data_IF_962784840766
#
_entry.id   IF_962784840766
#
_cell.length_a   1.000
_cell.length_b   1.000
_cell.length_c   1.000
_cell.angle_alpha   90.00
_cell.angle_beta   90.00
_cell.angle_gamma   90.00
#
_symmetry.space_group_name_H-M   'P 1'
#
loop_
_entity.id
_entity.type
_entity.pdbx_description
1 polymer ?
#
# COMPACT_ATOMS: atom_id res chain seq x y z
N UNK A 1 15.25 3.52 40.66
CA UNK A 1 16.26 2.23 40.32
C UNK A 1 15.80 2.52 38.33
N UNK A 2 16.58 3.33 37.93
CA UNK A 2 16.01 3.14 36.51
C UNK A 2 16.39 1.76 35.88
N UNK A 3 14.95 0.60 35.49
CA UNK A 3 16.14 -0.13 34.61
C UNK A 3 16.38 0.03 33.63
N UNK A 4 17.79 -0.40 33.36
CA UNK A 4 18.47 0.15 32.11
C UNK A 4 17.95 -1.03 31.20
N UNK A 5 17.20 0.14 30.35
CA UNK A 5 16.25 -0.74 28.79
C UNK A 5 17.12 -1.63 27.91
N UNK A 6 16.55 -2.79 28.20
CA UNK A 6 17.48 -3.92 27.98
C UNK A 6 17.43 -4.08 26.19
N UNK A 7 18.61 -4.29 25.70
CA UNK A 7 18.57 -4.65 23.87
C UNK A 7 17.78 -6.20 23.62
N UNK A 8 17.97 -6.85 24.93
CA UNK A 8 16.96 -8.50 24.63
C UNK A 8 15.55 -8.62 24.02
N UNK A 9 15.10 -7.06 23.98
CA UNK A 9 13.58 -7.12 23.32
C UNK A 9 13.69 -6.93 22.21
N UNK A 10 14.56 -5.95 21.55
CA UNK A 10 14.99 -6.00 20.18
C UNK A 10 15.48 -6.92 19.53
N UNK A 11 16.43 -7.31 20.30
CA UNK A 11 17.19 -8.54 19.50
C UNK A 11 16.81 -10.05 19.34
N UNK A 12 15.51 -10.25 20.37
CA UNK A 12 14.59 -11.15 19.87
C UNK A 12 13.69 -10.67 19.08
N UNK A 13 13.23 -9.77 18.71
CA UNK A 13 12.57 -9.23 17.52
C UNK A 13 13.05 -8.94 16.38
N UNK A 14 14.26 -8.80 16.30
CA UNK A 14 15.04 -8.83 15.22
C UNK A 14 15.00 -10.38 14.39
N UNK A 15 15.95 -10.89 15.35
CA UNK A 15 15.89 -12.59 15.37
C UNK A 15 14.25 -13.30 14.71
N UNK A 16 13.65 -12.84 15.35
CA UNK A 16 11.95 -13.28 14.48
C UNK A 16 11.66 -12.64 13.58
N UNK A 17 11.95 -11.61 12.74
CA UNK A 17 11.91 -11.31 11.72
C UNK A 17 12.82 -11.57 10.76
N UNK A 18 13.89 -12.30 11.08
CA UNK A 18 15.23 -12.72 10.30
C UNK A 18 14.24 -14.06 10.11
N UNK A 19 14.04 -14.83 11.05
CA UNK A 19 13.77 -16.22 11.13
C UNK A 19 12.49 -16.29 9.75
N UNK A 20 11.85 -15.15 9.57
CA UNK A 20 10.54 -15.42 8.75
C UNK A 20 10.98 -14.91 7.57
N UNK A 21 12.21 -14.02 7.34
CA UNK A 21 12.94 -13.85 6.10
C UNK A 21 13.36 -14.92 5.79
N UNK A 22 14.22 -15.26 6.58
CA UNK A 22 15.13 -16.69 5.91
C UNK A 22 14.48 -17.82 5.83
N UNK A 23 13.48 -18.21 6.30
CA UNK A 23 12.31 -19.17 5.53
C UNK A 23 12.01 -18.96 4.25
N UNK A 24 11.28 -17.65 3.88
CA UNK A 24 11.50 -17.38 1.94
C UNK A 24 12.73 -17.66 1.53
N UNK A 25 14.30 -17.34 1.87
CA UNK A 25 15.47 -18.34 1.65
C UNK A 25 15.52 -19.56 1.48
N UNK A 26 14.92 -20.29 2.43
CA UNK A 26 15.33 -21.78 2.52
C UNK A 26 14.48 -22.53 1.66
N UNK A 27 13.85 -22.29 1.42
CA UNK A 27 12.84 -23.42 0.57
C UNK A 27 12.13 -24.53 1.57
N UNK A 28 11.07 -24.52 2.01
CA UNK A 28 10.77 -24.74 3.06
C UNK A 28 10.43 -26.49 2.71
N UNK A 29 10.01 -27.26 3.44
CA UNK A 29 9.14 -28.75 2.74
C UNK A 29 8.12 -28.06 2.62
N UNK A 30 7.29 -27.21 3.16
CA UNK A 30 6.02 -26.76 2.73
C UNK A 30 6.40 -25.24 2.56
N UNK A 31 6.31 -24.59 1.00
CA UNK A 31 6.06 -23.43 0.79
C UNK A 31 5.57 -22.22 1.23
N UNK A 32 4.32 -22.79 2.14
CA UNK A 32 3.67 -22.06 2.15
C UNK A 32 3.83 -21.63 4.02
N UNK A 33 4.82 -22.24 4.73
CA UNK A 33 5.86 -21.71 5.71
C UNK A 33 6.34 -20.82 5.31
N UNK A 34 6.51 -20.41 4.15
CA UNK A 34 7.52 -19.24 3.82
C UNK A 34 6.52 -18.14 3.25
N UNK A 35 5.89 -18.19 2.87
CA UNK A 35 4.96 -16.93 2.85
C UNK A 35 4.17 -16.66 3.86
N UNK A 36 3.67 -15.07 3.42
CA UNK A 36 3.03 -14.22 4.22
C UNK A 36 1.60 -13.95 4.20
N UNK A 37 1.58 -15.56 4.52
CA UNK A 37 -0.09 -15.86 4.47
C UNK A 37 -1.06 -14.60 5.31
N UNK A 38 -2.35 -14.50 4.87
CA UNK A 38 -3.16 -14.24 5.85
C UNK A 38 -3.31 -14.83 7.67
N UNK A 39 -3.32 -13.91 8.46
CA UNK A 39 -2.96 -14.76 9.40
C UNK A 39 -4.20 -15.57 10.08
N UNK A 40 -5.26 -15.79 9.74
CA UNK A 40 -6.52 -16.16 10.01
C UNK A 40 -5.93 -17.70 9.55
N UNK A 41 -5.54 -18.07 8.84
CA UNK A 41 -4.69 -19.85 8.61
C UNK A 41 -4.65 -20.46 9.68
N UNK A 42 -5.48 -21.47 9.75
CA UNK A 42 -5.64 -22.36 10.77
C UNK A 42 -4.01 -22.99 11.47
N UNK A 43 -2.85 -23.06 10.32
CA UNK A 43 -1.63 -23.48 10.43
C UNK A 43 -0.83 -22.44 10.85
N UNK A 44 -1.25 -20.69 11.00
CA UNK A 44 -0.35 -19.66 11.33
C UNK A 44 0.37 -19.79 12.94
N UNK A 45 0.86 -20.37 13.49
CA UNK A 45 2.24 -19.86 14.33
C UNK A 45 2.04 -20.01 16.05
N UNK A 46 1.77 -21.53 16.40
CA UNK A 46 1.96 -21.17 17.77
C UNK A 46 3.19 -20.65 18.41
N UNK A 47 4.45 -20.18 18.11
CA UNK A 47 5.02 -19.08 18.67
C UNK A 47 5.04 -18.16 18.75
N UNK A 48 3.89 -16.88 18.00
CA UNK A 48 3.63 -16.46 18.40
C UNK A 48 3.25 -16.28 19.99
N UNK A 49 1.91 -16.87 20.27
CA UNK A 49 1.90 -16.96 21.84
C UNK A 49 2.75 -16.83 22.76
N UNK A 50 4.12 -17.27 22.24
CA UNK A 50 5.68 -16.87 23.27
C UNK A 50 5.81 -15.21 23.23
N UNK A 51 5.50 -14.52 22.12
CA UNK A 51 5.85 -13.09 22.19
C UNK A 51 4.31 -12.20 22.30
N UNK A 52 3.45 -12.86 22.29
CA UNK A 52 2.37 -11.92 22.86
C UNK A 52 1.52 -12.69 24.04
N UNK A 53 1.47 -11.96 25.26
CA UNK A 53 0.91 -12.60 26.25
C UNK A 53 -0.62 -12.43 26.69
N UNK A 54 -1.18 -13.40 25.59
CA UNK A 54 -3.34 -12.91 26.13
C UNK A 54 -3.69 -14.54 25.75
N UNK A 55 -4.39 -14.53 25.94
CA UNK A 55 -5.56 -15.84 26.80
C UNK A 55 -6.30 -16.62 25.55
N UNK A 56 -6.85 -15.79 24.17
CA UNK A 56 -7.48 -16.23 23.21
C UNK A 56 -7.05 -15.03 22.03
N UNK A 57 -7.20 -15.57 21.21
CA UNK A 57 -6.77 -14.92 19.81
C UNK A 57 -7.44 -14.09 19.67
N UNK A 58 -9.26 -14.24 19.26
CA UNK A 58 -10.03 -13.30 19.13
C UNK A 58 -9.92 -12.03 20.01
N UNK A 59 -9.90 -12.22 21.59
CA UNK A 59 -9.47 -11.17 22.27
C UNK A 59 -7.99 -10.14 21.88
N UNK A 60 -7.04 -11.02 21.50
CA UNK A 60 -5.91 -10.58 21.15
C UNK A 60 -6.13 -9.65 19.45
N UNK A 61 -6.82 -10.27 18.90
CA UNK A 61 -7.11 -9.53 17.31
C UNK A 61 -8.13 -8.04 17.75
N UNK A 62 -9.12 -8.08 18.30
CA UNK A 62 -10.02 -7.60 18.97
C UNK A 62 -9.30 -6.30 20.01
N UNK A 63 -8.65 -6.58 20.92
CA UNK A 63 -7.48 -5.54 21.68
C UNK A 63 -6.50 -5.13 20.88
N UNK A 64 -5.93 -5.75 19.95
CA UNK A 64 -4.62 -5.10 19.21
C UNK A 64 -5.20 -4.63 17.47
N UNK A 65 -6.39 -4.43 17.36
CA UNK A 65 -7.11 -4.05 16.04
C UNK A 65 -6.36 -4.62 14.49
N UNK A 66 -6.20 -5.98 15.01
CA UNK A 66 -5.26 -6.77 13.81
C UNK A 66 -5.48 -7.07 12.51
N UNK A 67 -5.65 -6.01 11.91
CA UNK A 67 -6.93 -5.98 10.54
C UNK A 67 -7.41 -4.68 10.58
N UNK A 68 -8.27 -4.57 8.90
CA UNK A 68 -9.04 -3.50 8.59
C UNK A 68 -10.43 -4.07 8.81
N UNK A 69 -11.60 -3.11 8.52
CA UNK A 69 -12.55 -3.65 8.02
C UNK A 69 -12.47 -3.13 6.57
N UNK A 70 -13.16 -3.78 5.42
CA UNK A 70 -12.73 -3.45 4.06
C UNK A 70 -14.60 -3.87 3.48
N UNK A 71 -15.19 -2.19 2.85
CA UNK A 71 -16.33 -2.34 1.90
C UNK A 71 -16.18 -2.72 0.83
N UNK A 72 -16.47 -4.04 0.04
CA UNK A 72 -16.44 -3.85 -1.29
C UNK A 72 -17.52 -3.38 -1.81
N UNK A 73 -17.19 -2.15 -2.55
CA UNK A 73 -18.11 -1.50 -3.49
C UNK A 73 -18.77 -1.78 -4.27
N UNK A 74 -18.79 -2.68 -4.99
CA UNK A 74 -19.39 -3.34 -5.93
C UNK A 74 -21.05 -3.97 -5.21
N UNK A 75 -20.63 -4.72 -4.01
CA UNK A 75 -21.79 -5.56 -3.34
C UNK A 75 -22.46 -4.66 -2.12
N UNK A 76 -21.81 -3.78 -1.70
CA UNK A 76 -21.99 -3.16 -0.18
C UNK A 76 -21.52 -4.58 1.08
N UNK A 77 -20.99 -5.23 1.02
CA UNK A 77 -20.69 -6.45 1.37
C UNK A 77 -19.36 -5.70 2.38
N UNK A 78 -19.75 -5.26 4.00
CA UNK A 78 -18.42 -5.72 5.13
C UNK A 78 -17.63 -6.60 5.39
N UNK A 79 -16.50 -6.50 5.20
CA UNK A 79 -15.47 -7.94 5.80
C UNK A 79 -14.41 -7.55 6.65
N UNK A 80 -13.67 -7.91 7.75
CA UNK A 80 -12.82 -8.00 8.23
C UNK A 80 -11.57 -8.56 7.58
N UNK A 81 -10.78 -7.93 7.32
CA UNK A 81 -9.13 -8.19 6.49
C UNK A 81 -8.28 -8.26 7.25
N UNK A 82 -7.86 -9.45 7.60
CA UNK A 82 -6.36 -9.69 8.75
C UNK A 82 -5.09 -9.18 8.14
N UNK A 83 -4.68 -8.72 9.45
CA UNK A 83 -2.93 -8.35 8.90
C UNK A 83 -1.96 -9.25 9.12
N UNK A 84 -1.76 -9.85 7.94
CA UNK A 84 0.03 -10.53 7.45
C UNK A 84 0.99 -10.47 8.94
N UNK A 85 1.53 -11.58 9.23
CA UNK A 85 2.08 -11.85 10.17
C UNK A 85 3.17 -11.26 10.40
N UNK A 86 3.81 -11.17 9.13
CA UNK A 86 4.80 -10.55 9.01
C UNK A 86 4.82 -8.36 9.40
N UNK A 87 3.60 -8.20 9.21
CA UNK A 87 3.37 -6.52 9.14
C UNK A 87 3.64 -6.48 11.00
N UNK A 88 2.58 -7.37 11.44
CA UNK A 88 2.26 -8.01 13.09
C UNK A 88 3.61 -7.70 13.50
N UNK A 89 4.68 -8.66 13.02
CA UNK A 89 5.68 -8.43 13.89
C UNK A 89 7.11 -7.36 13.40
N UNK A 90 6.79 -6.45 12.14
CA UNK A 90 7.75 -5.62 11.89
C UNK A 90 6.64 -4.33 12.66
N UNK A 91 5.48 -4.38 12.81
CA UNK A 91 4.82 -3.06 13.94
C UNK A 91 5.08 -3.33 15.45
N UNK A 92 5.21 -4.75 15.74
CA UNK A 92 6.01 -4.70 17.23
C UNK A 92 7.67 -4.29 17.29
N UNK A 93 8.33 -4.37 16.30
CA UNK A 93 9.78 -3.82 16.17
C UNK A 93 9.24 -2.38 15.84
N UNK A 94 8.54 -1.28 15.60
CA UNK A 94 8.47 -0.57 15.46
C UNK A 94 7.83 0.36 16.68
N UNK A 95 7.02 -0.20 17.04
CA UNK A 95 5.87 0.80 17.96
C UNK A 95 5.99 -0.36 19.51
N UNK A 96 6.55 -1.05 19.57
CA UNK A 96 6.43 -1.84 21.20
C UNK A 96 7.82 -1.55 21.57
N UNK A 97 7.45 -1.00 22.92
CA UNK A 97 8.60 -0.49 24.32
C UNK A 97 7.79 1.09 24.80
N UNK A 98 8.48 1.21 25.89
CA UNK A 98 8.53 2.54 26.23
C UNK A 98 9.08 3.66 25.12
N UNK A 99 8.39 5.14 25.68
CA UNK A 99 8.82 6.21 24.47
C UNK A 99 10.21 6.26 24.01
N UNK A 100 11.20 5.60 25.61
CA UNK A 100 12.84 5.93 25.76
C UNK A 100 13.29 4.60 24.68
N UNK A 101 12.96 3.29 25.16
CA UNK A 101 13.22 2.27 24.16
C UNK A 101 12.81 2.87 22.91
N UNK A 102 11.74 3.16 22.12
CA UNK A 102 11.23 3.53 20.65
C UNK A 102 12.50 4.43 20.64
N UNK A 103 13.11 5.26 20.81
CA UNK A 103 14.07 6.61 20.58
C UNK A 103 15.13 6.52 20.35
N UNK A 104 15.70 5.23 21.39
CA UNK A 104 16.76 4.40 21.45
C UNK A 104 16.87 3.70 20.86
N UNK A 105 15.90 2.89 20.19
CA UNK A 105 16.52 2.11 19.02
C UNK A 105 16.03 2.13 17.63
N UNK A 106 15.28 3.17 17.44
CA UNK A 106 14.62 4.14 16.13
C UNK A 106 15.97 3.40 14.96
N UNK A 107 17.05 4.17 15.07
CA UNK A 107 17.92 4.23 14.46
C UNK A 107 18.32 2.92 13.66
N UNK A 108 18.52 1.97 14.84
CA UNK A 108 18.53 0.24 14.23
C UNK A 108 17.42 -0.37 14.34
N UNK A 109 16.04 0.44 14.18
CA UNK A 109 15.27 -0.57 13.49
C UNK A 109 14.82 -0.21 12.25
N UNK A 110 15.09 1.22 12.22
CA UNK A 110 15.27 1.64 10.74
C UNK A 110 15.77 0.80 9.63
N UNK A 111 17.06 0.75 10.29
CA UNK A 111 17.94 -0.36 9.40
C UNK A 111 18.01 -1.46 9.52
N UNK A 112 17.62 -1.76 10.63
CA UNK A 112 17.04 -3.28 10.54
C UNK A 112 15.49 -4.01 9.22
N UNK A 113 14.97 -3.06 9.36
CA UNK A 113 13.57 -2.60 7.66
C UNK A 113 14.62 -2.68 6.93
N UNK A 114 14.87 -1.53 6.32
CA UNK A 114 15.61 -1.21 5.04
C UNK A 114 16.11 -2.53 4.68
N UNK A 115 17.40 -3.33 5.68
CA UNK A 115 18.26 -4.53 5.19
C UNK A 115 17.51 -5.40 5.01
N UNK A 116 16.20 -5.60 5.86
CA UNK A 116 15.07 -6.60 5.21
C UNK A 116 14.45 -6.67 3.90
N UNK A 117 14.44 -5.51 3.83
CA UNK A 117 13.15 -5.27 2.38
C UNK A 117 14.59 -5.35 1.05
N UNK A 118 15.51 -4.84 0.96
CA UNK A 118 16.67 -5.23 0.17
C UNK A 118 16.66 -6.64 0.37
N UNK A 119 17.12 -7.77 1.27
CA UNK A 119 17.02 -9.09 1.32
C UNK A 119 16.03 -9.70 0.40
N UNK A 120 14.99 -9.72 1.11
CA UNK A 120 14.04 -10.14 0.23
C UNK A 120 13.53 -9.87 -1.20
N UNK A 121 13.73 -8.35 -1.46
CA UNK A 121 13.80 -7.76 -3.00
C UNK A 121 14.49 -9.11 -4.02
N UNK A 122 15.40 -9.00 -3.45
CA UNK A 122 17.13 -9.83 -4.20
C UNK A 122 16.69 -11.41 -3.96
N UNK A 123 15.74 -12.00 -2.92
CA UNK A 123 15.38 -13.52 -2.79
C UNK A 123 14.23 -13.26 -4.14
N UNK A 124 13.42 -12.71 -3.92
CA UNK A 124 12.33 -12.79 -4.99
C UNK A 124 12.68 -12.39 -6.32
N UNK A 125 13.84 -11.62 -6.67
CA UNK A 125 14.31 -11.64 -8.25
C UNK A 125 15.31 -12.95 -8.47
N UNK A 126 15.56 -14.20 -7.79
CA UNK A 126 16.08 -15.03 -7.93
C UNK A 126 15.54 -15.69 -8.43
N UNK A 127 15.64 -16.34 -9.95
CA UNK A 127 14.42 -17.30 -10.39
C UNK A 127 14.12 -18.51 -9.40
N UNK A 128 15.04 -19.03 -8.47
CA UNK A 128 14.41 -20.44 -7.66
C UNK A 128 13.01 -19.97 -6.97
N UNK A 129 12.53 -18.58 -6.80
CA UNK A 129 11.59 -18.32 -6.29
C UNK A 129 10.30 -18.49 -6.88
N UNK A 130 10.23 -18.83 -8.08
CA UNK A 130 9.37 -19.04 -8.67
C UNK A 130 8.19 -20.15 -8.36
N UNK A 131 9.32 -21.37 -7.38
CA UNK A 131 8.37 -21.90 -5.90
C UNK A 131 7.23 -21.49 -5.14
N UNK A 132 7.91 -20.29 -4.98
CA UNK A 132 6.58 -19.52 -3.92
C UNK A 132 5.29 -18.74 -4.89
N UNK A 133 5.10 -18.90 -6.34
CA UNK A 133 4.09 -18.43 -6.87
C UNK A 133 2.69 -19.01 -6.95
N UNK A 134 2.88 -20.85 -7.20
CA UNK A 134 1.57 -21.11 -7.00
C UNK A 134 1.26 -21.58 -5.57
N UNK A 135 2.08 -21.47 -4.56
CA UNK A 135 1.49 -21.37 -2.92
C UNK A 135 0.93 -20.03 -2.23
N UNK A 136 1.50 -19.09 -3.39
CA UNK A 136 0.91 -17.65 -2.97
C UNK A 136 -0.62 -17.89 -3.59
N UNK A 137 -0.77 -17.94 -5.01
CA UNK A 137 -2.36 -17.65 -5.52
C UNK A 137 -3.16 -18.77 -4.71
N UNK A 138 -2.26 -20.09 -4.02
CA UNK A 138 -3.55 -20.91 -3.47
C UNK A 138 -3.98 -20.11 -1.91
N UNK A 139 -2.59 -19.27 -1.51
CA UNK A 139 -2.92 -18.74 -0.37
C UNK A 139 -3.58 -17.49 0.14
N UNK A 140 -3.95 -17.04 -1.15
CA UNK A 140 -4.57 -15.56 -1.39
C UNK A 140 -5.76 -15.90 -2.40
N UNK A 141 -6.22 -17.61 -2.75
CA UNK A 141 -7.21 -17.64 -3.58
C UNK A 141 -7.36 -16.85 -5.07
N UNK A 142 -5.78 -16.62 -5.56
CA UNK A 142 -5.90 -16.02 -6.67
C UNK A 142 -6.51 -17.13 -8.50
N UNK A 143 -6.46 -18.10 -7.98
CA UNK A 143 -6.82 -18.97 -9.14
C UNK A 143 -7.56 -18.20 -10.09
N UNK A 144 -8.44 -18.19 -10.02
CA UNK A 144 -9.93 -17.14 -10.64
C UNK A 144 -9.31 -16.04 -11.55
N UNK A 145 -8.61 -15.18 -10.64
CA UNK A 145 -7.80 -13.84 -11.14
C UNK A 145 -6.93 -14.18 -11.98
N UNK A 146 -6.25 -15.47 -12.03
CA UNK A 146 -5.25 -15.65 -12.93
C UNK A 146 -5.94 -15.72 -14.85
N UNK A 147 -7.03 -15.67 -14.63
CA UNK A 147 -7.50 -15.38 -16.09
C UNK A 147 -7.76 -14.60 -16.75
N UNK A 148 -7.41 -13.60 -15.83
CA UNK A 148 -7.58 -11.82 -16.17
C UNK A 148 -5.95 -11.45 -16.37
N UNK A 149 -5.28 -12.11 -16.30
CA UNK A 149 -3.46 -11.40 -16.77
C UNK A 149 -3.51 -12.20 -18.00
N UNK A 150 -2.81 -11.15 -18.12
CA UNK A 150 -1.68 -11.37 -20.09
C UNK A 150 -1.64 -12.63 -19.55
N UNK A 151 -0.53 -13.07 -19.00
CA UNK A 151 0.09 -14.25 -18.74
C UNK A 151 -0.52 -14.98 -17.28
N UNK A 152 -1.68 -16.10 -17.76
CA UNK A 152 -2.14 -17.13 -17.07
C UNK A 152 -1.53 -18.26 -16.64
N UNK A 153 -0.50 -18.58 -17.08
CA UNK A 153 0.25 -19.77 -16.46
C UNK A 153 1.49 -19.42 -15.75
N UNK A 154 1.09 -19.47 -14.70
CA UNK A 154 2.18 -19.47 -13.28
C UNK A 154 3.32 -20.25 -13.59
N UNK A 155 3.94 -20.84 -14.62
CA UNK A 155 5.22 -21.76 -14.81
C UNK A 155 6.04 -20.58 -15.83
N UNK A 156 5.69 -19.87 -16.08
CA UNK A 156 5.90 -18.84 -17.34
C UNK A 156 6.50 -17.57 -16.62
N UNK A 157 6.74 -17.59 -15.24
CA UNK A 157 7.21 -16.19 -14.85
C UNK A 157 8.44 -16.82 -14.44
N UNK A 158 9.19 -15.56 -14.69
CA UNK A 158 10.67 -16.20 -14.61
C UNK A 158 11.43 -16.50 -12.98
N UNK A 159 10.51 -15.65 -12.26
CA UNK A 159 11.10 -15.38 -10.46
C UNK A 159 9.61 -14.72 -10.05
N UNK A 160 9.40 -14.68 -8.49
CA UNK A 160 8.81 -13.99 -7.31
C UNK A 160 8.21 -12.71 -7.66
N UNK A 161 8.84 -12.01 -8.03
CA UNK A 161 8.80 -10.18 -8.51
C UNK A 161 7.89 -10.34 -10.22
N UNK A 162 8.68 -10.89 -10.87
CA UNK A 162 7.75 -11.14 -11.93
C UNK A 162 6.39 -11.17 -12.21
N UNK A 163 5.96 -12.20 -11.46
CA UNK A 163 4.59 -12.75 -10.77
C UNK A 163 3.94 -11.30 -9.94
N UNK A 164 4.44 -10.97 -9.26
CA UNK A 164 3.90 -10.06 -8.35
C UNK A 164 3.62 -8.99 -8.88
N UNK A 165 4.44 -8.62 -9.93
CA UNK A 165 4.00 -7.42 -11.38
C UNK A 165 3.76 -7.79 -11.91
N UNK A 166 2.95 -9.02 -12.56
CA UNK A 166 2.28 -9.15 -13.34
C UNK A 166 1.06 -8.49 -14.21
N UNK A 167 1.45 -8.49 -15.70
CA UNK A 167 0.79 -8.19 -16.25
C UNK A 167 -0.71 -8.38 -16.12
N UNK A 168 -1.83 -7.49 -16.23
CA UNK A 168 -2.98 -7.40 -16.68
C UNK A 168 -3.97 -7.54 -17.78
N UNK A 169 -4.78 -7.93 -18.99
CA UNK A 169 -5.44 -7.56 -19.74
C UNK A 169 -6.05 -6.50 -19.81
N UNK A 170 -6.38 -5.63 -21.19
CA UNK A 170 -6.76 -4.41 -21.18
C UNK A 170 -8.17 -4.44 -21.10
N UNK A 171 -8.87 -5.55 -21.70
CA UNK A 171 -10.43 -5.92 -21.33
C UNK A 171 -10.60 -6.06 -19.87
N UNK A 172 -9.66 -6.61 -19.03
CA UNK A 172 -10.12 -7.55 -17.46
C UNK A 172 -10.12 -5.67 -16.80
N UNK A 173 -9.90 -4.73 -17.20
CA UNK A 173 -10.13 -3.16 -16.54
C UNK A 173 -10.71 -2.57 -17.26
N UNK A 174 -12.22 -2.83 -17.42
CA UNK A 174 -12.74 -1.52 -18.07
C UNK A 174 -12.81 0.03 -17.38
N UNK A 175 -12.30 0.94 -18.15
CA UNK A 175 -12.68 2.39 -17.35
C UNK A 175 -14.29 3.13 -17.35
N UNK A 176 -14.73 3.19 -16.15
CA UNK A 176 -15.84 4.28 -15.91
C UNK A 176 -16.28 5.07 -17.04
N UNK A 177 -17.48 5.41 -17.52
CA UNK A 177 -17.78 6.17 -18.20
C UNK A 177 -16.37 7.01 -19.07
N UNK A 178 -15.71 5.65 -20.39
CA UNK A 178 -14.45 6.00 -20.90
C UNK A 178 -15.06 7.54 -21.77
N UNK A 179 -16.09 7.74 -22.36
CA UNK A 179 -16.31 9.14 -23.15
C UNK A 179 -16.46 10.83 -22.29
N UNK A 180 -16.05 10.35 -20.71
CA UNK A 180 -15.84 11.07 -20.09
C UNK A 180 -14.71 11.72 -18.99
N UNK A 181 -13.74 12.80 -19.86
CA UNK A 181 -12.70 13.01 -19.27
C UNK A 181 -12.82 13.96 -18.17
N UNK A 182 -13.73 13.96 -17.91
CA UNK A 182 -13.95 15.05 -16.30
C UNK A 182 -14.02 13.61 -15.01
N UNK A 183 -14.10 12.72 -15.51
CA UNK A 183 -14.02 11.73 -14.70
C UNK A 183 -12.54 11.40 -14.25
N UNK A 184 -12.52 11.03 -12.76
CA UNK A 184 -11.70 10.34 -12.49
C UNK A 184 -11.22 8.69 -11.92
N UNK A 185 -10.53 8.04 -12.11
CA UNK A 185 -10.23 6.62 -12.00
C UNK A 185 -9.70 6.18 -10.67
N UNK A 186 -10.15 5.35 -10.08
CA UNK A 186 -8.98 4.14 -9.02
C UNK A 186 -7.85 3.99 -9.70
N UNK A 187 -6.72 4.56 -9.26
CA UNK A 187 -5.23 4.12 -9.59
C UNK A 187 -4.78 2.80 -9.77
N UNK A 188 -5.67 1.80 -8.93
CA UNK A 188 -5.03 0.68 -8.30
C UNK A 188 -6.41 -0.42 -8.16
N UNK A 189 -6.02 -1.42 -8.08
CA UNK A 189 -6.90 -2.75 -7.46
C UNK A 189 -6.71 -2.30 -5.78
N UNK A 190 -7.15 -2.02 -5.28
CA UNK A 190 -6.89 -1.80 -3.58
C UNK A 190 -8.10 -1.84 -2.69
N UNK A 191 -7.48 -1.35 -1.59
CA UNK A 191 -8.48 -0.79 -0.66
C UNK A 191 -8.01 0.90 -0.24
N UNK A 192 -8.78 1.84 -1.10
CA UNK A 192 -8.94 2.79 -0.99
C UNK A 192 -9.60 3.80 0.12
N UNK A 193 -9.53 4.94 0.42
CA UNK A 193 -9.81 5.97 1.01
C UNK A 193 -10.06 7.51 0.88
N UNK A 194 -11.20 7.83 0.84
CA UNK A 194 -11.33 9.05 -0.18
C UNK A 194 -11.61 9.97 0.81
N UNK A 195 -11.17 11.39 0.92
CA UNK A 195 -11.31 11.73 1.67
C UNK A 195 -11.14 13.44 0.74
N UNK A 196 -12.63 14.63 1.06
CA UNK A 196 -12.56 15.32 0.35
C UNK A 196 -11.55 17.07 0.29
N UNK A 197 -10.94 17.18 1.62
CA UNK A 197 -10.02 17.41 2.12
C UNK A 197 -8.85 16.97 2.57
N UNK A 198 -7.44 17.01 2.71
CA UNK A 198 -6.26 16.70 3.89
C UNK A 198 -6.36 16.88 4.98
N UNK A 199 -7.16 18.16 5.28
CA UNK A 199 -7.99 17.81 6.62
C UNK A 199 -8.51 17.09 7.53
N UNK A 200 -9.57 16.71 6.69
CA UNK A 200 -10.26 15.39 6.78
C UNK A 200 -9.28 14.01 6.95
N UNK A 201 -8.28 14.15 6.31
CA UNK A 201 -7.79 12.97 5.68
C UNK A 201 -6.40 12.76 7.02
N UNK A 202 -6.37 13.86 8.09
CA UNK A 202 -5.68 13.64 8.79
C UNK A 202 -6.54 13.51 10.14
N UNK A 203 -7.59 13.73 9.99
CA UNK A 203 -8.72 13.80 11.41
C UNK A 203 -9.24 12.39 11.13
N UNK A 204 -9.24 11.39 10.03
CA UNK A 204 -9.88 10.28 10.32
C UNK A 204 -8.73 9.11 9.87
N UNK A 205 -7.28 9.31 9.51
CA UNK A 205 -7.49 8.70 8.69
C UNK A 205 -5.38 8.21 9.14
N UNK A 206 -4.86 9.73 8.28
CA UNK A 206 -3.72 10.15 8.76
C UNK A 206 -3.15 10.61 9.99
N UNK A 207 -2.90 9.43 10.93
CA UNK A 207 -2.82 9.74 12.40
C UNK A 207 -0.81 10.13 12.52
N UNK A 208 -0.01 9.87 11.68
CA UNK A 208 1.20 10.03 11.97
C UNK A 208 1.87 11.17 11.92
N UNK A 209 2.44 11.69 13.47
CA UNK A 209 3.07 12.82 13.77
C UNK A 209 3.38 13.46 12.20
N UNK A 210 3.09 14.92 11.93
CA UNK A 210 3.41 15.94 11.40
C UNK A 210 3.29 15.44 9.90
N UNK A 211 2.58 14.69 9.29
CA UNK A 211 2.06 15.12 8.02
C UNK A 211 1.49 16.57 7.67
N UNK A 212 2.18 16.58 6.34
CA UNK A 212 2.15 17.90 5.49
C UNK A 212 2.09 17.67 4.05
N UNK A 213 1.37 18.37 3.48
CA UNK A 213 1.20 17.90 1.82
C UNK A 213 2.31 18.33 0.85
N UNK A 214 3.59 19.73 1.96
CA UNK A 214 4.80 19.73 1.73
C UNK A 214 5.83 19.09 1.97
N UNK A 215 5.59 18.06 3.01
CA UNK A 215 6.92 16.97 3.62
C UNK A 215 6.57 15.71 2.22
N UNK A 216 5.09 15.71 1.65
CA UNK A 216 4.97 14.43 1.03
C UNK A 216 5.49 15.14 -0.05
N UNK A 217 5.06 16.11 -0.91
CA UNK A 217 5.51 16.34 -2.02
C UNK A 217 7.71 16.61 -2.39
N UNK A 218 7.68 16.63 -1.15
CA UNK A 218 9.57 17.59 -1.03
C UNK A 218 9.45 18.92 -1.48
N UNK A 219 8.25 19.37 -1.28
CA UNK A 219 8.17 20.93 -2.18
C UNK A 219 7.07 21.71 -1.78
N UNK A 220 7.76 22.83 -0.94
CA UNK A 220 6.86 23.82 -0.64
C UNK A 220 6.29 24.29 -1.42
N UNK A 221 6.41 24.59 -2.90
CA UNK A 221 5.91 25.14 -3.86
C UNK A 221 4.78 24.22 -4.89
N UNK A 222 5.09 23.23 -4.42
CA UNK A 222 4.05 22.20 -5.29
C UNK A 222 2.77 21.91 -4.59
N UNK A 223 3.52 22.00 -3.19
CA UNK A 223 1.93 21.61 -1.45
C UNK A 223 1.27 22.94 -1.97
N UNK A 224 1.57 24.18 -2.38
CA UNK A 224 0.34 25.45 -2.83
C UNK A 224 -0.42 25.28 -3.38
N UNK A 225 -0.30 24.05 -4.29
CA UNK A 225 -1.30 23.76 -5.75
C UNK A 225 -2.13 22.73 -4.74
N UNK A 226 -1.99 22.33 -4.05
CA UNK A 226 -3.09 21.17 -3.41
C UNK A 226 -3.35 21.61 -2.24
N UNK A 227 -3.13 22.76 -1.53
CA UNK A 227 -3.94 23.32 -0.50
C UNK A 227 -5.21 22.93 -0.59
N UNK A 228 -6.34 22.62 0.57
CA UNK A 228 -7.09 22.45 0.80
C UNK A 228 -7.98 21.31 -0.58
N UNK A 229 -7.18 20.90 -1.22
CA UNK A 229 -7.55 19.41 -2.06
C UNK A 229 -7.98 18.51 -1.83
N UNK A 230 -8.54 17.74 -2.42
CA UNK A 230 -8.94 16.08 -1.89
C UNK A 230 -7.93 15.38 -2.31
N UNK A 231 -7.74 13.78 -1.50
CA UNK A 231 -6.74 13.23 -1.70
C UNK A 231 -7.50 11.24 -1.13
N UNK A 232 -6.78 10.81 -2.10
CA UNK A 232 -7.34 9.29 -2.45
C UNK A 232 -5.91 8.91 -2.21
N UNK A 233 -6.23 7.48 -0.81
CA UNK A 233 -4.90 6.76 -0.55
C UNK A 233 -5.42 5.62 -1.06
N UNK A 234 -4.59 4.80 -2.33
CA UNK A 234 -4.88 2.96 -2.86
C UNK A 234 -3.68 2.10 -2.03
N UNK A 235 -4.62 1.81 -1.36
CA UNK A 235 -3.58 0.62 -0.81
C UNK A 235 -3.59 -0.64 -1.42
N UNK A 236 -2.45 -1.43 -2.25
CA UNK A 236 -2.35 -2.59 -2.26
C UNK A 236 -1.74 -3.47 -1.46
N UNK A 237 -3.08 -4.15 -0.96
CA UNK A 237 -2.69 -5.45 -0.41
C UNK A 237 -2.29 -6.70 -1.02
N UNK A 238 -1.23 -7.59 -0.45
CA UNK A 238 -0.35 -8.41 -1.11
C UNK A 238 -1.22 -8.87 -2.01
N UNK A 239 -2.11 -9.99 -1.76
CA UNK A 239 -3.49 -10.49 -3.04
C UNK A 239 -3.75 -9.47 -4.35
N UNK A 240 -3.41 -8.45 -4.39
CA UNK A 240 -3.82 -7.14 -5.55
C UNK A 240 -3.33 -7.68 -6.65
N UNK A 241 -3.96 -6.44 -7.58
CA UNK A 241 -2.49 -6.18 -8.74
C UNK A 241 -1.72 -5.41 -8.74
N UNK A 242 -0.54 -5.61 -8.30
CA UNK A 242 0.55 -4.50 -7.95
C UNK A 242 1.32 -3.69 -9.20
N UNK A 243 -0.29 -3.45 -10.37
CA UNK A 243 0.62 -2.20 -10.88
C UNK A 243 -0.76 -1.05 -10.31
N UNK A 244 0.20 0.21 -11.09
CA UNK A 244 -0.79 1.34 -10.89
C UNK A 244 -1.12 2.01 -12.34
N UNK A 245 -2.28 3.11 -12.40
CA UNK A 245 -2.45 3.13 -13.45
C UNK A 245 -2.90 4.75 -13.18
N UNK A 246 -2.69 5.27 -14.44
CA UNK A 246 -3.45 6.90 -14.21
C UNK A 246 -4.27 7.22 -14.30
N UNK A 247 -4.89 8.08 -13.07
CA UNK A 247 -6.33 8.32 -12.64
C UNK A 247 -7.20 9.32 -13.63
N UNK A 248 -6.14 10.28 -14.41
CA UNK A 248 -6.75 11.06 -15.73
C UNK A 248 -6.23 11.15 -16.71
N UNK A 249 -6.28 11.84 -17.96
CA UNK A 249 -5.74 11.78 -19.02
C UNK A 249 -4.81 13.33 -18.71
N UNK A 250 -3.72 13.37 -19.14
CA UNK A 250 -3.10 14.54 -19.12
C UNK A 250 -1.40 14.32 -19.25
N UNK A 251 -0.93 15.30 -19.09
CA UNK A 251 0.46 15.62 -19.48
C UNK A 251 1.60 15.82 -18.27
N UNK A 252 2.33 14.63 -18.12
CA UNK A 252 3.56 14.73 -17.08
C UNK A 252 4.10 15.37 -17.15
N UNK A 253 4.09 16.29 -16.18
CA UNK A 253 4.84 17.95 -15.80
C UNK A 253 6.22 17.40 -15.41
N UNK A 254 6.20 16.76 -14.24
CA UNK A 254 7.58 16.05 -13.35
C UNK A 254 7.27 14.24 -12.45
N UNK A 255 8.78 14.30 -12.72
CA UNK A 255 8.84 12.81 -11.31
C UNK A 255 9.67 12.91 -10.57
N UNK A 256 9.84 13.01 -9.67
CA UNK A 256 10.82 13.14 -8.51
C UNK A 256 10.68 11.70 -7.23
N UNK A 257 11.71 11.40 -7.22
CA UNK A 257 12.07 10.63 -6.89
C UNK A 257 12.52 10.75 -5.21
N UNK A 258 11.74 10.67 -4.29
CA UNK A 258 12.34 10.75 -2.59
C UNK A 258 13.06 9.62 -2.12
N UNK A 259 14.18 9.74 -1.81
CA UNK A 259 14.24 8.52 -1.03
C UNK A 259 13.56 8.43 0.79
N UNK A 260 13.35 7.54 1.41
CA UNK A 260 13.26 7.06 2.35
C UNK A 260 13.04 6.07 3.34
N UNK A 261 12.96 5.83 4.28
CA UNK A 261 12.56 4.29 4.82
C UNK A 261 11.64 3.35 4.42
N UNK A 262 11.47 2.29 4.50
CA UNK A 262 10.36 1.51 3.97
C UNK A 262 9.38 0.95 5.17
N UNK A 263 8.49 1.79 5.62
CA UNK A 263 7.57 1.59 6.99
C UNK A 263 6.52 0.87 6.38
N UNK A 264 5.70 -0.38 6.79
CA UNK A 264 4.07 -0.99 6.74
C UNK A 264 3.49 0.87 6.78
N UNK A 265 2.32 0.35 5.42
CA UNK A 265 1.59 1.37 4.75
C UNK A 265 -0.12 0.50 5.26
N UNK A 266 0.22 -0.81 6.07
CA UNK A 266 -1.13 -0.99 6.91
C UNK A 266 -1.82 0.03 7.98
N UNK A 267 -3.34 0.35 7.76
CA UNK A 267 -3.99 1.10 8.52
C UNK A 267 -3.70 1.01 9.77
N UNK A 268 -3.21 0.11 10.76
CA UNK A 268 -2.90 0.42 11.90
C UNK A 268 -2.00 1.58 11.91
N UNK A 269 -0.59 1.47 11.22
CA UNK A 269 0.60 2.18 11.16
C UNK A 269 0.18 3.54 10.95
N UNK A 270 -0.74 3.70 9.95
CA UNK A 270 -0.98 5.32 9.64
C UNK A 270 -2.36 5.67 10.60
N UNK A 271 -3.29 4.73 11.04
CA UNK A 271 -4.35 5.73 11.94
C UNK A 271 -4.10 5.66 13.65
N UNK A 272 -3.02 5.07 14.25
CA UNK A 272 -2.39 5.08 15.37
C UNK A 272 -1.54 6.73 15.65
N UNK A 273 -2.27 7.11 16.62
CA UNK A 273 -1.75 8.52 17.04
C UNK A 273 -0.08 8.07 17.71
N UNK A 274 0.34 9.15 17.64
CA UNK A 274 1.77 9.37 18.34
C UNK A 274 2.92 8.10 17.46
N UNK A 275 2.44 7.94 16.45
CA UNK A 275 3.37 7.06 15.95
C UNK A 275 3.96 7.83 14.27
N UNK A 276 4.75 7.39 13.67
CA UNK A 276 5.48 8.26 12.22
C UNK A 276 4.93 7.91 11.59
N UNK A 277 4.73 9.48 10.71
CA UNK A 277 4.30 9.61 9.13
C UNK A 277 4.69 8.57 8.07
N UNK A 278 4.02 7.06 8.35
CA UNK A 278 4.91 6.30 7.24
C UNK A 278 4.72 6.88 5.46
N UNK A 279 3.56 8.19 5.33
CA UNK A 279 3.51 8.59 3.85
C UNK A 279 5.05 9.48 3.62
N UNK A 280 5.13 10.20 4.64
CA UNK A 280 6.57 11.52 4.53
C UNK A 280 7.76 10.86 4.59
N UNK A 281 7.39 9.80 5.54
CA UNK A 281 9.01 8.94 5.82
C UNK A 281 9.21 8.04 4.54
N UNK A 282 8.31 7.42 4.00
CA UNK A 282 8.67 6.27 2.96
C UNK A 282 9.07 6.79 1.57
N UNK A 283 9.89 5.86 1.15
CA UNK A 283 10.24 5.76 -0.05
C UNK A 283 9.34 6.56 -1.31
N UNK A 284 9.55 7.15 -1.88
CA UNK A 284 8.29 7.37 -2.95
C UNK A 284 9.10 8.53 -3.94
N UNK A 285 7.96 7.59 -5.16
CA UNK A 285 8.01 8.64 -6.34
C UNK A 285 6.78 9.71 -6.45
N UNK A 286 7.29 11.02 -6.77
CA UNK A 286 5.93 12.00 -6.95
C UNK A 286 6.01 12.06 -8.50
N UNK A 287 4.76 12.01 -9.18
CA UNK A 287 4.46 12.63 -10.55
C UNK A 287 3.31 13.46 -10.95
N UNK A 288 3.83 14.58 -10.99
CA UNK A 288 2.87 15.73 -11.61
C UNK A 288 2.18 15.35 -12.59
N UNK A 289 0.84 15.46 -12.86
CA UNK A 289 -0.03 15.29 -14.56
C UNK A 289 -0.48 16.65 -14.43
N UNK A 290 -0.60 17.97 -15.66
CA UNK A 290 -1.14 18.48 -15.99
C UNK A 290 -2.25 17.70 -16.83
N UNK A 291 -3.80 17.81 -16.28
CA UNK A 291 -4.83 17.73 -17.08
C UNK A 291 -5.37 17.93 -18.04
N UNK A 292 -5.45 17.25 -19.25
CA UNK A 292 -5.66 17.65 -20.59
C UNK A 292 -7.27 19.13 -20.44
N UNK A 293 -8.23 18.10 -19.63
CA UNK A 293 -9.88 19.04 -19.82
C UNK A 293 -10.12 20.32 -19.03
N UNK A 294 -8.82 19.82 -17.85
CA UNK A 294 -9.31 21.19 -16.88
C UNK A 294 -8.22 22.04 -16.85
N UNK A 295 -6.40 21.42 -16.77
CA UNK A 295 -5.31 22.11 -17.44
C UNK A 295 -5.18 22.19 -15.68
N UNK A 296 -5.55 21.52 -14.50
CA UNK A 296 -5.45 21.82 -13.27
C UNK A 296 -4.47 20.56 -12.97
N UNK A 297 -3.66 20.73 -11.74
CA UNK A 297 -2.43 19.40 -11.56
C UNK A 297 -3.38 18.79 -10.76
N UNK A 298 -2.97 17.13 -11.46
CA UNK A 298 -2.85 15.98 -10.14
C UNK A 298 -1.52 15.49 -9.85
N UNK A 299 -0.92 14.89 -8.52
CA UNK A 299 0.28 14.68 -7.84
C UNK A 299 -0.28 13.34 -7.79
N UNK A 300 0.31 12.22 -8.70
CA UNK A 300 0.25 10.48 -8.39
C UNK A 300 1.43 10.04 -7.75
N UNK A 301 1.23 9.92 -6.57
CA UNK A 301 2.36 9.68 -5.34
C UNK A 301 2.62 7.92 -5.13
N UNK A 302 3.72 7.55 -5.80
CA UNK A 302 3.75 5.62 -5.49
C UNK A 302 4.45 5.69 -4.46
N UNK A 303 3.61 5.41 -3.16
CA UNK A 303 4.77 4.92 -2.05
C UNK A 303 4.82 3.83 -1.90
N UNK A 304 6.41 3.17 -1.89
CA UNK A 304 7.24 1.73 -1.58
C UNK A 304 7.11 1.89 0.03
N UNK A 305 6.56 0.48 0.64
CA UNK A 305 6.82 -0.18 2.33
C UNK A 305 7.01 -1.22 2.59
N UNK A 306 7.41 -1.21 3.48
CA UNK A 306 7.82 -2.65 3.82
C UNK A 306 7.84 -3.75 3.21
N UNK A 307 8.86 -4.48 2.63
CA UNK A 307 9.07 -5.40 1.98
C UNK A 307 9.37 -4.68 0.16
N UNK A 308 8.94 -4.00 -0.13
CA UNK A 308 8.58 -3.81 -1.67
C UNK A 308 10.53 -3.16 -2.52
N UNK A 309 10.37 -3.93 -2.94
CA UNK A 309 11.68 -4.15 -3.61
C UNK A 309 11.66 -3.55 -4.59
N UNK A 310 10.85 -2.73 -5.38
CA UNK A 310 11.11 -1.66 -5.71
C UNK A 310 9.88 -0.80 -6.30
N UNK A 311 10.09 0.88 -6.91
CA UNK A 311 8.85 0.97 -7.71
C UNK A 311 9.27 1.38 -9.35
N UNK A 312 8.79 0.90 -9.87
CA UNK A 312 9.02 0.92 -11.57
C UNK A 312 8.09 1.27 -12.15
N UNK A 313 8.68 2.69 -13.21
CA UNK A 313 7.81 3.25 -13.95
C UNK A 313 8.01 2.06 -15.34
N UNK A 314 6.72 1.93 -16.21
CA UNK A 314 7.04 1.13 -17.19
C UNK A 314 7.66 1.63 -18.75
N UNK A 315 8.15 1.33 -19.62
CA UNK A 315 9.00 2.31 -20.59
C UNK A 315 8.37 3.10 -21.20
N UNK A 316 8.85 4.16 -21.44
CA UNK A 316 8.01 5.62 -22.05
C UNK A 316 7.44 6.14 -21.12
N UNK A 317 7.03 6.13 -19.85
CA UNK A 317 6.62 6.89 -19.27
C UNK A 317 7.78 8.11 -18.58
N UNK A 318 7.58 9.28 -19.37
CA UNK A 318 8.26 10.41 -19.30
C UNK A 318 7.86 11.86 -19.00
N UNK A 319 8.64 12.49 -18.34
CA UNK A 319 8.07 13.93 -18.11
C UNK A 319 8.10 14.38 -19.81
N UNK A 320 6.85 15.30 -20.29
CA UNK A 320 6.32 15.87 -21.57
C UNK A 320 5.48 14.74 -22.55
N UNK A 321 5.16 13.60 -21.98
CA UNK A 321 4.61 12.91 -22.65
C UNK A 321 2.52 12.78 -22.07
N UNK A 322 2.06 12.51 -23.24
CA UNK A 322 0.72 12.70 -22.96
C UNK A 322 0.70 11.27 -22.22
N UNK A 323 -0.14 11.05 -21.31
CA UNK A 323 -0.86 9.72 -20.46
C UNK A 323 -2.44 9.76 -20.70
N UNK A 324 -3.00 8.47 -20.78
CA UNK A 324 -4.64 8.26 -20.56
C UNK A 324 -5.09 7.86 -19.50
N UNK A 325 -6.05 8.19 -19.22
CA UNK A 325 -6.69 7.81 -18.03
C UNK A 325 -6.94 6.34 -18.14
N UNK A 326 -6.47 5.77 -17.17
CA UNK A 326 -6.55 4.00 -16.91
C UNK A 326 -5.37 3.42 -17.56
N UNK A 327 -4.38 4.40 -18.13
CA UNK A 327 -2.99 3.93 -18.72
C UNK A 327 -2.53 3.64 -17.71
N UNK A 328 -1.64 2.38 -17.82
CA UNK A 328 -0.54 1.34 -16.59
C UNK A 328 0.52 2.56 -16.91
N UNK A 329 0.81 2.84 -15.48
CA UNK A 329 2.08 4.14 -15.40
C UNK A 329 3.46 2.87 -14.50
N UNK A 330 2.84 1.80 -13.60
CA UNK A 330 4.31 1.41 -13.51
C UNK A 330 4.23 -0.05 -12.47
N UNK A 331 4.78 -0.70 -11.99
CA UNK A 331 4.49 -1.97 -11.08
C UNK A 331 5.62 -1.33 -9.91
N UNK A 332 4.63 -2.09 -8.98
CA UNK A 332 5.37 -2.28 -7.07
C UNK A 332 6.43 -3.87 -7.54
N UNK A 333 7.33 -4.03 -7.05
CA UNK A 333 7.75 -5.58 -6.74
C UNK A 333 7.90 -5.33 -5.22
N UNK A 334 7.58 -6.88 -4.92
CA UNK A 334 6.90 -7.67 -3.79
C UNK A 334 7.06 -6.65 -2.50
N UNK A 335 5.89 -6.41 -1.82
CA UNK A 335 5.94 -5.92 -0.54
C UNK A 335 4.50 -5.10 -0.80
N UNK A 336 4.43 -4.22 0.41
CA UNK A 336 3.10 -3.55 0.76
C UNK A 336 2.96 -2.20 -0.02
N UNK A 337 2.24 -1.83 -1.05
CA UNK A 337 2.34 -1.03 -1.18
C UNK A 337 1.12 0.46 -1.42
N UNK A 338 1.27 1.56 -1.62
CA UNK A 338 -0.10 2.97 -2.01
C UNK A 338 0.86 3.81 -2.53
N UNK A 339 -0.21 4.03 -3.40
CA UNK A 339 -0.77 4.94 -4.22
C UNK A 339 -1.87 5.98 -3.74
N UNK A 340 -1.11 7.54 -3.86
CA UNK A 340 -1.80 8.75 -3.19
C UNK A 340 -2.13 9.46 -4.44
N UNK A 341 -3.27 9.89 -4.62
CA UNK A 341 -3.58 11.15 -5.50
C UNK A 341 -3.95 12.36 -4.82
N UNK A 342 -3.42 13.57 -5.11
CA UNK A 342 -3.69 14.60 -4.51
C UNK A 342 -4.33 15.25 -6.08
N UNK A 343 -5.69 16.39 -5.97
CA UNK A 343 -6.32 17.36 -6.48
C UNK A 343 -6.58 18.34 -6.11
N UNK A 344 -6.38 19.22 -6.98
CA UNK A 344 -6.45 20.89 -6.40
C UNK A 344 -7.63 21.04 -5.67
N UNK A 345 -7.58 21.96 -4.81
CA UNK A 345 -8.97 22.46 -4.57
C UNK A 345 -10.39 22.64 -5.49
N UNK A 346 -11.19 22.05 -5.08
CA UNK A 346 -12.62 22.06 -5.83
C UNK A 346 -11.96 21.77 -7.21
N UNK A 347 -11.56 20.71 -7.77
CA UNK A 347 -11.14 20.30 -9.02
C UNK A 347 -11.83 18.64 -9.09
N UNK A 348 -11.63 18.10 -8.32
CA UNK A 348 -12.64 16.85 -8.17
C UNK A 348 -13.41 16.84 -7.09
N UNK A 349 -14.85 16.27 -7.57
CA UNK A 349 -15.38 15.98 -5.95
C UNK A 349 -15.94 14.37 -6.04
N UNK A 350 -15.33 14.13 -5.07
CA UNK A 350 -15.21 12.39 -4.89
C UNK A 350 -16.25 11.99 -4.76
N UNK A 351 -16.90 10.74 -5.18
CA UNK A 351 -18.29 10.01 -4.87
C UNK A 351 -18.53 9.94 -3.44
N UNK A 352 -19.75 9.88 -3.56
CA UNK A 352 -20.44 10.22 -1.75
C UNK A 352 -20.25 8.91 -0.59
N UNK A 353 -20.00 8.12 -1.81
CA UNK A 353 -19.98 6.03 -0.68
C UNK A 353 -18.22 6.30 -0.15
N UNK A 354 -17.75 6.66 -1.25
CA UNK A 354 -16.23 6.44 -0.84
C UNK A 354 -15.86 7.65 0.37
N UNK A 355 -16.31 9.19 0.44
CA UNK A 355 -16.33 9.84 1.51
C UNK A 355 -17.04 8.96 2.65
N UNK A 356 -18.31 8.56 2.77
CA UNK A 356 -19.11 8.55 3.40
C UNK A 356 -18.16 7.02 3.94
N UNK A 357 -17.95 6.12 3.05
CA UNK A 357 -17.05 4.78 4.10
C UNK A 357 -15.57 5.49 4.88
N UNK A 358 -15.19 5.72 4.12
CA UNK A 358 -13.46 6.86 4.50
C UNK A 358 -14.01 7.41 5.84
N UNK A 359 -14.84 8.32 6.27
CA UNK A 359 -15.08 9.10 7.37
C UNK A 359 -16.23 8.51 8.14
N UNK A 360 -17.51 8.46 7.96
CA UNK A 360 -17.99 7.99 8.97
C UNK A 360 -17.92 6.52 8.99
N UNK A 361 -18.02 5.48 8.36
CA UNK A 361 -17.73 4.21 8.72
C UNK A 361 -16.69 4.05 8.69
N UNK A 362 -15.60 4.20 8.72
CA UNK A 362 -13.66 4.28 9.31
C UNK A 362 -13.28 3.33 8.31
N UNK A 363 -13.84 2.95 7.58
CA UNK A 363 -13.19 1.47 6.63
C UNK A 363 -12.84 2.09 5.13
N UNK A 364 -11.78 1.28 4.83
CA UNK A 364 -12.00 0.90 3.36
C UNK A 364 -12.53 0.35 2.38
N UNK A 365 -12.17 0.99 1.05
CA UNK A 365 -13.16 0.62 0.28
C UNK A 365 -12.19 -0.37 -1.04
N UNK A 366 -12.86 -1.59 -1.20
CA UNK A 366 -12.61 -2.00 -2.15
C UNK A 366 -12.68 -1.62 -3.53
N UNK A 367 -11.85 -1.46 -4.27
CA UNK A 367 -12.23 -0.73 -5.42
C UNK A 367 -10.78 -1.16 -6.62
N UNK A 368 -11.50 -1.38 -7.69
CA UNK A 368 -10.46 -1.69 -8.83
C UNK A 368 -9.96 -1.07 -10.10
N UNK A 369 -8.94 -0.95 -10.92
CA UNK A 369 -8.19 -0.11 -11.69
C UNK A 369 -9.61 0.46 -12.45
N UNK A 370 -9.92 1.84 -12.93
CA UNK A 370 -11.09 2.03 -13.71
C UNK A 370 -11.86 2.63 -13.39
N UNK A 371 -12.60 1.85 -12.54
CA UNK A 371 -13.95 2.86 -11.23
C UNK A 371 -13.73 4.06 -11.08
N UNK A 372 -14.88 4.55 -10.91
CA UNK A 372 -15.00 6.15 -11.07
C UNK A 372 -14.96 6.16 -9.77
N UNK A 373 -14.04 7.16 -9.07
CA UNK A 373 -13.56 8.00 -7.67
C UNK A 373 -14.20 9.06 -7.57
N UNK A 374 -14.56 9.82 -8.53
CA UNK A 374 -15.14 11.33 -8.87
C UNK A 374 -15.24 11.36 -10.01
N UNK A 375 -15.64 13.01 -9.93
CA UNK A 375 -15.63 13.88 -11.23
C UNK A 375 -15.58 15.04 -11.30
N UNK A 376 -15.14 16.25 -12.02
CA UNK A 376 -14.65 17.31 -12.09
C UNK A 376 -15.96 18.20 -12.13
N UNK A 377 -16.23 19.43 -11.08
CA UNK A 377 -16.80 19.72 -10.99
C UNK A 377 -17.40 20.54 -11.91
N UNK A 378 -18.23 20.04 -13.27
CA UNK A 378 -18.29 20.35 -14.67
C UNK A 378 -18.87 19.46 -15.02
N UNK A 379 -19.70 18.19 -14.65
CA UNK A 379 -20.47 17.33 -14.90
C UNK A 379 -21.52 17.62 -14.58
N UNK A 380 -22.58 18.01 -16.05
CA UNK A 380 -23.53 18.11 -15.56
C UNK A 380 -24.32 17.06 -14.72
N UNK A 381 -25.09 17.42 -13.73
CA UNK A 381 -25.83 16.23 -12.95
C UNK A 381 -26.85 15.85 -13.85
N UNK A 382 -26.45 14.03 -13.72
CA UNK A 382 -27.15 13.19 -14.18
C UNK A 382 -28.68 12.98 -14.21
#
# INVERSE_FOLDING_TARGET
MTEKLSDAHFDATAAALDKITDQAANHPEDPKEALHTPSNHERSHKWLKRIFPYDSLEAMESAFHMGNYVMDRKTGEKTFEPMSIYVRVGMHALYYGSEQEKALHWKRTVKLLKDQSEKMGKQYDDPKSVDHIVPFIESFELQESMSEMKEPNPSKYKNFNDFFSREIREDARPIDEPGNDLVVSSPADCRLTAFPTVDLATKYWIKGFGFTVSKLLASESLASDFNNGSIVIARLAPQDYHRWHSPVSGTIESVTEIPGAYYTVNPQAINEEGTLDVFCENRRSVMIVRRKETGTKVAIIAVGAMLVGSIRYNPGIEVGREIRRGECLGAFQYGGSTVINLYQEGDVQLDDDLVNNSTKDVCETLVRVGWRVGASSGSPSA
#
